data_IF_553948027892
#
_entry.id   IF_553948027892
#
_cell.length_a   1.000
_cell.length_b   1.000
_cell.length_c   1.000
_cell.angle_alpha   90.00
_cell.angle_beta   90.00
_cell.angle_gamma   90.00
#
_symmetry.space_group_name_H-M   'P 1'
#
loop_
_entity.id
_entity.type
_entity.pdbx_description
1 polymer ?
#
# COMPACT_ATOMS: atom_id res chain seq x y z
N UNK A 1 49.09 3.62 -51.56
CA UNK A 1 47.69 2.07 -50.99
C UNK A 1 47.80 1.42 -50.01
N UNK A 2 48.25 2.11 -48.72
CA UNK A 2 48.85 1.24 -47.52
C UNK A 2 47.95 2.15 -46.01
N UNK A 3 48.21 3.17 -46.58
CA UNK A 3 47.67 4.48 -45.04
C UNK A 3 46.79 4.93 -45.17
N UNK A 4 45.48 4.62 -46.15
CA UNK A 4 44.51 4.80 -46.26
C UNK A 4 43.27 3.20 -45.50
N UNK A 5 44.23 2.50 -45.52
CA UNK A 5 43.38 1.19 -44.84
C UNK A 5 43.39 1.69 -43.10
N UNK A 6 44.58 2.04 -42.85
CA UNK A 6 45.10 2.45 -41.32
C UNK A 6 43.96 3.59 -40.71
N UNK A 7 43.14 4.08 -41.41
CA UNK A 7 42.12 5.12 -41.05
C UNK A 7 40.68 4.92 -40.82
N UNK A 8 40.40 3.64 -41.50
CA UNK A 8 39.10 3.01 -41.71
C UNK A 8 38.84 1.78 -40.34
N UNK A 9 39.95 1.82 -40.14
CA UNK A 9 40.21 0.47 -38.58
C UNK A 9 39.83 0.95 -37.12
N UNK A 10 39.82 2.48 -36.98
CA UNK A 10 39.52 2.85 -35.83
C UNK A 10 38.22 3.44 -35.51
N UNK A 11 37.66 3.84 -36.18
CA UNK A 11 36.36 4.24 -36.66
C UNK A 11 35.11 3.33 -36.29
N UNK A 12 35.38 1.93 -35.98
CA UNK A 12 34.23 1.25 -35.79
C UNK A 12 34.34 0.33 -34.60
N UNK A 13 34.76 1.09 -33.19
CA UNK A 13 34.47 0.69 -31.71
C UNK A 13 34.03 1.50 -30.95
N UNK A 14 33.12 2.74 -31.82
CA UNK A 14 31.96 3.04 -30.97
C UNK A 14 30.89 2.37 -31.20
N UNK A 15 30.74 1.48 -31.09
CA UNK A 15 29.43 0.53 -30.69
C UNK A 15 28.83 1.35 -29.40
N UNK A 16 27.56 2.50 -30.21
CA UNK A 16 26.82 2.82 -28.71
C UNK A 16 26.41 1.30 -28.06
N UNK A 17 27.00 1.13 -27.37
CA UNK A 17 25.80 0.37 -25.95
C UNK A 17 24.93 0.96 -25.96
N UNK A 18 23.60 1.08 -26.35
CA UNK A 18 21.95 1.44 -26.20
C UNK A 18 22.30 0.43 -24.78
N UNK A 19 23.24 0.92 -23.97
CA UNK A 19 22.15 0.18 -22.42
C UNK A 19 20.61 0.30 -22.00
N UNK A 20 20.24 -0.59 -22.61
CA UNK A 20 18.84 -0.25 -21.94
C UNK A 20 18.63 0.45 -21.10
N UNK A 21 18.14 1.61 -20.87
CA UNK A 21 18.36 2.19 -20.00
C UNK A 21 16.86 1.79 -19.29
N UNK A 22 16.94 1.01 -18.03
CA UNK A 22 16.24 1.38 -16.87
C UNK A 22 15.42 2.26 -16.26
N UNK A 23 16.02 3.49 -16.86
CA UNK A 23 15.70 5.16 -16.48
C UNK A 23 13.78 5.10 -16.79
N UNK A 24 13.02 5.53 -16.23
CA UNK A 24 11.77 5.39 -15.70
C UNK A 24 11.39 7.20 -16.42
N UNK A 25 12.23 7.89 -16.74
CA UNK A 25 12.77 9.77 -16.53
C UNK A 25 11.70 9.50 -17.93
N UNK A 26 10.73 9.14 -18.90
CA UNK A 26 10.01 9.47 -19.76
C UNK A 26 9.08 8.53 -19.70
N UNK A 27 8.55 7.79 -18.67
CA UNK A 27 7.54 7.27 -18.74
C UNK A 27 6.69 7.85 -17.89
N UNK A 28 5.06 7.57 -18.07
CA UNK A 28 4.11 8.81 -17.87
C UNK A 28 3.97 8.48 -15.96
N UNK A 29 4.24 9.59 -15.56
CA UNK A 29 4.37 9.43 -14.11
C UNK A 29 2.54 10.52 -13.36
N UNK A 30 2.12 10.23 -12.83
CA UNK A 30 0.90 10.86 -12.30
C UNK A 30 1.88 11.95 -10.83
N UNK A 31 1.43 13.23 -10.65
CA UNK A 31 1.79 14.09 -9.31
C UNK A 31 1.31 13.93 -8.18
N UNK A 32 0.64 12.42 -8.28
CA UNK A 32 0.54 12.26 -6.45
C UNK A 32 0.75 10.77 -6.21
N UNK A 33 0.80 10.09 -5.19
CA UNK A 33 0.68 9.27 -4.90
C UNK A 33 -0.20 8.43 -4.16
N UNK A 34 -0.78 7.42 -4.10
CA UNK A 34 -1.51 6.06 -3.59
C UNK A 34 -1.37 6.06 -2.49
N UNK A 35 -2.83 6.19 -1.52
CA UNK A 35 -2.91 5.39 -0.02
C UNK A 35 -4.16 4.51 -0.30
N UNK A 36 -4.16 3.53 0.21
CA UNK A 36 -4.54 1.80 0.26
C UNK A 36 -5.04 1.57 1.27
N UNK A 37 -6.15 1.49 0.90
CA UNK A 37 -6.29 0.11 2.48
C UNK A 37 -6.79 -1.41 2.49
N UNK A 38 -6.50 -1.87 3.05
CA UNK A 38 -6.56 -3.41 2.85
C UNK A 38 -7.27 -3.99 4.01
N UNK A 39 -7.47 -5.37 3.94
CA UNK A 39 -8.59 -6.34 5.20
C UNK A 39 -8.10 -7.62 5.27
N UNK A 40 -8.07 -8.09 5.90
CA UNK A 40 -7.78 -9.66 5.55
C UNK A 40 -9.29 -10.45 4.75
N UNK A 41 -9.25 -11.76 4.95
CA UNK A 41 -10.33 -12.01 4.13
C UNK A 41 -11.38 -12.76 5.43
N UNK A 42 -12.88 -12.28 4.89
CA UNK A 42 -14.11 -12.11 6.08
C UNK A 42 -13.61 -10.85 7.19
N UNK A 43 -12.75 -10.11 7.08
CA UNK A 43 -12.29 -9.20 8.21
C UNK A 43 -12.85 -7.92 7.62
N UNK A 44 -14.24 -7.60 7.62
CA UNK A 44 -14.65 -6.36 7.20
C UNK A 44 -13.81 -5.18 8.04
N UNK A 45 -13.71 -4.05 7.25
CA UNK A 45 -12.80 -3.24 7.78
C UNK A 45 -13.57 -1.40 6.79
N UNK A 46 -14.10 -0.92 8.00
CA UNK A 46 -14.69 0.69 7.26
C UNK A 46 -13.22 1.68 7.95
N UNK A 47 -12.88 2.28 6.88
CA UNK A 47 -12.15 3.06 7.70
C UNK A 47 -12.24 4.79 7.47
N UNK A 48 -12.93 5.22 9.19
CA UNK A 48 -13.36 6.18 9.04
C UNK A 48 -12.27 7.80 8.39
N UNK A 49 -11.38 7.50 9.01
CA UNK A 49 -10.53 8.62 8.75
C UNK A 49 -9.17 8.47 8.66
N UNK A 50 -8.40 9.37 8.10
CA UNK A 50 -6.24 9.13 7.54
C UNK A 50 -5.95 10.19 7.40
N UNK A 51 -5.01 10.77 7.88
CA UNK A 51 -4.63 11.72 7.39
C UNK A 51 -2.88 11.33 7.41
N UNK A 52 -2.25 12.33 6.54
CA UNK A 52 -0.66 12.11 5.85
C UNK A 52 -0.17 13.15 7.01
N UNK A 53 1.36 13.36 7.57
CA UNK A 53 2.13 14.21 7.53
C UNK A 53 3.34 13.56 6.71
N UNK A 54 3.49 14.61 5.90
CA UNK A 54 4.68 15.04 5.14
C UNK A 54 5.74 14.37 5.70
N UNK A 55 7.18 14.12 5.00
CA UNK A 55 8.12 14.54 5.38
C UNK A 55 8.88 16.16 5.23
N UNK A 56 8.14 17.43 5.22
CA UNK A 56 8.35 18.41 5.52
C UNK A 56 7.44 19.11 6.65
N UNK A 57 6.73 17.87 7.53
CA UNK A 57 5.87 18.33 8.67
C UNK A 57 4.70 18.73 8.27
N UNK A 58 4.17 18.62 7.04
CA UNK A 58 2.51 19.34 6.67
C UNK A 58 1.32 17.98 6.93
N UNK A 59 0.60 18.59 7.53
CA UNK A 59 -0.74 17.47 7.68
C UNK A 59 -1.76 17.57 6.64
N UNK A 60 -1.59 16.64 5.93
CA UNK A 60 -2.79 16.62 4.77
C UNK A 60 -3.90 15.53 5.69
N UNK A 61 -5.35 15.62 6.55
CA UNK A 61 -6.24 15.55 6.36
C UNK A 61 -7.11 15.08 5.44
N UNK A 62 -8.03 14.10 6.16
CA UNK A 62 -8.78 13.23 5.23
C UNK A 62 -8.04 12.54 3.79
N UNK A 63 -6.86 12.11 3.68
CA UNK A 63 -6.08 11.65 2.54
C UNK A 63 -6.45 10.02 2.27
N UNK A 64 -8.14 9.50 3.05
CA UNK A 64 -8.72 8.32 2.40
C UNK A 64 -9.60 8.08 3.16
N UNK A 65 -10.70 7.29 2.88
CA UNK A 65 -11.74 6.49 4.00
C UNK A 65 -12.11 5.51 3.06
N UNK A 66 -13.08 4.67 3.93
CA UNK A 66 -14.00 4.13 3.28
C UNK A 66 -13.72 2.49 3.69
N UNK A 67 -14.24 1.86 2.50
CA UNK A 67 -14.12 -0.15 2.75
C UNK A 67 -12.61 -0.31 2.02
N UNK A 68 -12.05 -1.30 2.89
CA UNK A 68 -10.61 -1.57 2.89
C UNK A 68 -10.74 -2.98 1.63
N UNK A 69 -9.97 -3.15 0.71
CA UNK A 69 -10.29 -4.32 -0.52
C UNK A 69 -9.61 -5.70 0.60
N UNK A 70 -10.61 -6.58 0.26
CA UNK A 70 -10.23 -7.76 0.58
C UNK A 70 -11.60 -8.58 0.03
N UNK A 71 -11.16 -9.83 0.47
CA UNK A 71 -12.27 -10.88 0.14
C UNK A 71 -12.86 -11.53 1.18
N UNK A 72 -14.32 -12.62 0.58
CA UNK A 72 -15.26 -13.16 1.23
C UNK A 72 -15.63 -14.57 0.07
N UNK A 73 -14.02 -15.30 0.32
CA UNK A 73 -14.06 -16.33 -0.88
C UNK A 73 -15.36 -17.72 -0.42
N UNK A 74 -16.12 -17.72 -1.54
CA UNK A 74 -17.28 -19.27 -1.54
C UNK A 74 -15.60 -20.52 -1.14
N UNK A 75 -15.20 -20.15 0.35
CA UNK A 75 -14.53 -21.48 0.49
C UNK A 75 -14.43 -22.14 1.88
N UNK A 76 -14.57 -23.51 2.39
CA UNK A 76 -14.77 -24.19 3.44
C UNK A 76 -13.33 -24.18 3.72
N UNK A 77 -12.05 -23.16 3.95
CA UNK A 77 -10.48 -23.08 4.35
C UNK A 77 -10.78 -21.79 5.66
N UNK A 78 -9.92 -21.79 6.14
CA UNK A 78 -9.31 -20.64 6.97
C UNK A 78 -8.39 -19.77 6.37
N UNK A 79 -9.15 -19.22 5.37
CA UNK A 79 -8.35 -18.16 4.78
C UNK A 79 -8.42 -16.94 4.72
N UNK A 80 -8.75 -16.32 6.23
CA UNK A 80 -8.47 -15.38 7.10
C UNK A 80 -6.99 -15.06 7.83
N UNK A 81 -6.70 -16.48 7.90
CA UNK A 81 -5.21 -16.31 8.48
C UNK A 81 -4.22 -15.69 7.69
N UNK A 82 -3.78 -14.66 8.35
CA UNK A 82 -2.64 -14.40 7.33
C UNK A 82 -3.19 -13.02 6.26
N UNK A 83 -2.12 -12.35 5.17
CA UNK A 83 -2.50 -11.29 4.50
C UNK A 83 -2.23 -12.68 2.96
N UNK A 84 -3.52 -12.64 2.67
CA UNK A 84 -3.72 -13.53 1.05
C UNK A 84 -3.16 -12.69 -0.19
N UNK A 85 -3.23 -11.47 -0.12
CA UNK A 85 -2.64 -10.35 -0.81
C UNK A 85 -2.80 -9.23 -0.47
N UNK A 86 -1.68 -8.48 -1.02
CA UNK A 86 -1.83 -6.55 -1.31
C UNK A 86 -2.39 -6.26 -2.81
N UNK A 87 -3.34 -5.59 -2.66
CA UNK A 87 -4.05 -4.73 -3.55
C UNK A 87 -5.46 -4.30 -3.08
N UNK A 88 -5.83 -3.22 -4.23
CA UNK A 88 -6.86 -2.60 -4.00
C UNK A 88 -7.04 -0.78 -5.04
N UNK A 89 -8.02 -0.69 -5.07
CA UNK A 89 -7.95 0.62 -5.52
C UNK A 89 -7.67 1.62 -4.26
N UNK A 90 -6.24 2.35 -4.24
CA UNK A 90 -5.97 3.36 -4.16
C UNK A 90 -6.90 4.49 -3.94
N UNK A 91 -6.85 5.76 -3.09
CA UNK A 91 -6.87 6.85 -3.20
C UNK A 91 -5.94 7.99 -3.65
N UNK A 92 -5.77 9.05 -4.80
CA UNK A 92 -5.04 10.03 -4.86
C UNK A 92 -4.34 10.77 -3.23
N UNK A 93 -3.44 10.99 -3.17
CA UNK A 93 -2.70 12.14 -2.30
C UNK A 93 -2.01 12.85 -2.86
N UNK A 94 -3.35 14.45 -3.32
CA UNK A 94 -2.87 15.40 -3.70
C UNK A 94 -1.55 16.04 -3.24
N UNK A 95 -1.01 16.58 -3.85
CA UNK A 95 0.35 18.13 -3.34
C UNK A 95 0.67 17.58 -1.92
N UNK A 96 1.12 15.92 -1.55
CA UNK A 96 1.74 15.93 -0.03
C UNK A 96 2.97 15.05 -0.58
N UNK A 97 3.84 15.57 0.28
CA UNK A 97 5.51 14.79 -0.22
C UNK A 97 4.92 13.39 0.44
N UNK A 98 5.92 12.38 0.21
CA UNK A 98 5.71 11.24 0.58
C UNK A 98 5.46 11.19 2.53
N UNK A 99 4.78 9.88 3.05
CA UNK A 99 4.52 10.52 4.43
C UNK A 99 5.63 10.17 5.00
N UNK A 100 6.04 10.76 6.08
CA UNK A 100 6.37 10.13 7.51
C UNK A 100 5.91 9.66 8.23
N UNK A 101 4.60 10.13 8.15
CA UNK A 101 3.48 9.11 9.41
C UNK A 101 2.17 9.03 8.71
N UNK A 102 1.87 8.39 9.04
CA UNK A 102 0.08 7.96 8.76
C UNK A 102 -0.76 7.85 9.91
N UNK A 103 -1.84 9.01 10.55
CA UNK A 103 -2.57 8.24 11.04
C UNK A 103 -3.69 7.77 10.22
N UNK A 104 -4.57 6.79 10.80
CA UNK A 104 -5.61 6.00 10.63
C UNK A 104 -6.50 5.73 11.58
N UNK A 105 -7.66 5.87 11.51
CA UNK A 105 -9.01 5.46 12.43
C UNK A 105 -9.77 4.66 11.81
N UNK A 106 -10.27 3.18 12.29
CA UNK A 106 -10.78 2.67 11.25
C UNK A 106 -11.76 1.42 12.90
N UNK A 107 -12.48 1.23 11.71
CA UNK A 107 -13.62 0.25 12.79
C UNK A 107 -13.52 -1.37 12.06
N UNK A 108 -13.41 -2.14 13.08
CA UNK A 108 -12.75 -3.71 12.80
C UNK A 108 -14.31 -4.19 13.31
N UNK A 109 -15.07 -4.74 11.44
CA UNK A 109 -16.43 -5.41 11.96
C UNK A 109 -16.51 -6.51 12.75
N UNK A 110 -15.71 -6.99 12.53
CA UNK A 110 -16.09 -8.85 13.15
C UNK A 110 -16.24 -8.84 14.45
N UNK A 111 -15.55 -7.59 15.12
CA UNK A 111 -15.32 -7.58 16.40
C UNK A 111 -15.82 -6.56 17.38
N UNK A 112 -16.47 -5.78 16.46
CA UNK A 112 -17.30 -4.60 16.77
C UNK A 112 -16.07 -3.83 17.50
N UNK A 113 -15.26 -3.30 17.01
CA UNK A 113 -14.00 -2.70 17.74
C UNK A 113 -13.64 -1.44 16.86
N UNK A 114 -13.51 -0.58 17.47
CA UNK A 114 -12.57 1.23 16.79
C UNK A 114 -11.43 1.02 17.06
N UNK A 115 -10.51 1.50 16.04
CA UNK A 115 -8.96 1.61 17.05
C UNK A 115 -8.53 2.81 15.96
N UNK A 116 -7.36 3.34 16.56
CA UNK A 116 -6.47 4.26 15.91
C UNK A 116 -5.11 4.04 16.07
N UNK A 117 -4.60 4.28 15.13
CA UNK A 117 -2.93 4.29 15.11
C UNK A 117 -2.32 6.05 14.68
N UNK A 118 -1.55 6.00 14.58
CA UNK A 118 0.03 6.57 13.74
C UNK A 118 0.74 5.73 13.66
N UNK A 119 1.17 5.55 12.46
CA UNK A 119 2.25 4.18 11.71
C UNK A 119 3.04 5.29 11.04
N UNK A 120 4.18 5.24 11.65
CA UNK A 120 6.10 5.75 11.25
C UNK A 120 6.48 5.30 10.13
N UNK A 121 6.28 5.82 8.88
CA UNK A 121 6.78 5.52 7.57
C UNK A 121 8.56 6.03 7.77
N UNK A 122 9.14 4.81 6.96
CA UNK A 122 10.62 4.68 7.60
C UNK A 122 11.12 5.27 6.25
N UNK A 123 12.18 6.05 6.22
CA UNK A 123 12.85 6.58 4.81
C UNK A 123 13.56 5.82 3.89
N UNK A 124 13.74 4.35 3.84
CA UNK A 124 13.73 3.49 3.27
C UNK A 124 12.54 3.30 2.34
N UNK A 125 11.04 3.31 3.31
CA UNK A 125 10.10 2.94 2.20
C UNK A 125 9.95 3.55 1.34
N UNK A 126 10.22 5.21 1.51
CA UNK A 126 10.00 6.20 0.79
C UNK A 126 11.05 5.94 -0.63
N UNK A 127 12.11 5.86 -0.45
CA UNK A 127 13.36 5.56 -1.42
C UNK A 127 12.63 4.16 -2.42
N UNK A 128 11.70 3.45 -2.02
CA UNK A 128 11.18 2.47 -2.63
C UNK A 128 10.47 2.76 -3.45
N UNK A 129 9.51 3.69 -2.88
CA UNK A 129 8.52 4.47 -3.44
C UNK A 129 8.98 5.41 -4.58
N UNK A 130 9.71 6.24 -4.56
CA UNK A 130 10.52 6.89 -5.11
C UNK A 130 11.45 6.23 -6.20
N UNK A 131 12.09 5.34 -6.17
CA UNK A 131 12.78 4.22 -7.28
C UNK A 131 11.93 3.43 -7.91
N UNK A 132 10.51 3.03 -7.25
CA UNK A 132 9.29 2.42 -8.13
C UNK A 132 8.68 3.52 -9.59
N UNK A 133 9.15 4.51 -9.48
CA UNK A 133 8.45 5.30 -10.39
C UNK A 133 9.51 5.84 -11.45
N UNK A 134 10.64 6.31 -10.52
CA UNK A 134 11.71 6.51 -11.17
C UNK A 134 12.41 5.39 -12.46
N UNK A 135 12.33 3.72 -11.78
CA UNK A 135 12.93 2.98 -12.45
C UNK A 135 12.03 2.15 -12.96
N UNK A 136 12.62 1.28 -14.21
CA UNK A 136 11.65 0.52 -15.04
C UNK A 136 12.29 -1.24 -14.25
N UNK A 137 11.40 -1.74 -14.08
CA UNK A 137 12.14 -3.11 -13.52
C UNK A 137 12.59 -3.91 -14.63
N UNK A 138 14.17 -4.36 -14.38
CA UNK A 138 15.52 -5.19 -15.01
C UNK A 138 14.31 -6.56 -15.74
N UNK A 139 13.50 -7.08 -15.09
CA UNK A 139 13.12 -8.45 -15.32
C UNK A 139 12.01 -8.15 -16.64
N UNK A 140 11.33 -7.55 -16.47
CA UNK A 140 10.22 -6.44 -17.98
C UNK A 140 10.93 -5.21 -18.39
N UNK A 141 11.78 -5.15 -18.44
CA UNK A 141 12.45 -3.51 -19.15
C UNK A 141 11.11 -2.99 -20.83
N UNK A 142 10.95 -3.77 -21.05
CA UNK A 142 9.65 -3.57 -21.92
C UNK A 142 8.62 -2.41 -21.59
N UNK A 143 8.22 -2.89 -19.74
CA UNK A 143 7.42 -2.34 -19.70
C UNK A 143 7.49 -0.58 -18.79
N UNK A 144 6.90 -0.24 -18.82
CA UNK A 144 7.01 1.49 -18.08
C UNK A 144 7.33 0.72 -16.33
N UNK A 145 8.03 2.06 -15.83
CA UNK A 145 7.87 2.41 -14.39
C UNK A 145 6.25 2.53 -13.80
N UNK A 146 6.03 2.60 -12.60
CA UNK A 146 5.29 2.70 -11.99
C UNK A 146 4.41 3.97 -12.30
N UNK A 147 3.45 4.45 -12.45
CA UNK A 147 2.76 5.81 -12.91
C UNK A 147 2.47 6.49 -11.71
N UNK A 148 2.58 5.99 -10.56
CA UNK A 148 2.61 6.48 -8.88
C UNK A 148 3.13 5.92 -8.06
N UNK A 149 4.14 5.78 -6.91
CA UNK A 149 4.46 5.10 -5.92
C UNK A 149 2.92 5.14 -4.96
N UNK A 150 3.14 4.08 -4.07
CA UNK A 150 1.89 3.24 -3.57
C UNK A 150 2.23 3.03 -2.23
N UNK A 151 1.51 3.13 -1.41
CA UNK A 151 1.20 2.86 -0.05
C UNK A 151 0.29 1.86 0.56
N UNK A 152 0.15 0.50 1.16
CA UNK A 152 -0.88 0.23 1.23
C UNK A 152 -0.97 -0.25 3.28
N UNK A 153 -1.76 0.37 3.65
CA UNK A 153 -2.28 -0.05 5.48
C UNK A 153 -3.25 -0.85 5.22
N UNK A 154 -2.59 -2.74 5.66
CA UNK A 154 -3.49 -3.96 6.10
C UNK A 154 -3.55 -3.47 7.59
N UNK A 155 -5.06 -3.38 7.63
CA UNK A 155 -5.89 -3.09 9.11
C UNK A 155 -6.28 -4.40 9.36
N UNK A 156 -6.03 -5.03 10.70
CA UNK A 156 -6.65 -6.22 10.87
C UNK A 156 -7.63 -5.98 12.19
N UNK A 157 -8.20 -7.08 12.72
CA UNK A 157 -8.89 -7.28 14.11
C UNK A 157 -7.67 -7.35 14.91
N UNK A 158 -7.98 -7.23 16.41
CA UNK A 158 -6.90 -6.29 17.51
C UNK A 158 -6.24 -5.68 17.32
N UNK A 159 -6.44 -4.30 16.41
CA UNK A 159 -5.54 -3.38 16.03
C UNK A 159 -4.20 -3.42 15.38
N UNK A 160 -3.99 -4.54 14.53
CA UNK A 160 -3.06 -4.85 13.91
C UNK A 160 -2.96 -3.78 12.63
N UNK A 161 -1.61 -2.84 12.51
CA UNK A 161 -1.58 -2.20 11.25
C UNK A 161 -0.28 -3.06 10.40
N UNK A 162 -0.87 -3.24 9.41
CA UNK A 162 1.14 -3.45 8.18
C UNK A 162 1.12 -2.76 7.32
N UNK A 163 2.22 -2.19 6.96
CA UNK A 163 2.50 -1.17 5.66
C UNK A 163 2.95 -1.84 4.68
N UNK A 164 3.26 -2.06 3.39
CA UNK A 164 3.35 -1.91 2.25
C UNK A 164 3.90 -0.97 1.43
N UNK A 165 4.80 -1.22 0.62
CA UNK A 165 5.04 0.06 -0.50
C UNK A 165 5.51 -1.35 -1.55
N UNK A 166 5.22 -0.69 -3.17
CA UNK A 166 5.60 -1.39 -3.94
C UNK A 166 7.09 -1.24 -4.29
N UNK A 167 7.62 -1.88 -4.63
CA UNK A 167 9.02 -1.70 -5.71
C UNK A 167 9.07 -1.58 -7.08
N UNK A 168 9.76 -1.24 -8.18
CA UNK A 168 10.41 -1.00 -9.05
C UNK A 168 9.64 -2.17 -10.00
N UNK A 169 9.63 -3.30 -9.21
CA UNK A 169 8.94 -4.84 -9.96
C UNK A 169 7.41 -5.04 -9.90
N UNK A 170 6.59 -4.28 -8.93
CA UNK A 170 5.38 -4.26 -8.08
C UNK A 170 5.45 -5.03 -7.16
N UNK A 171 6.47 -5.61 -6.40
CA UNK A 171 6.03 -6.38 -5.81
C UNK A 171 5.93 -5.90 -3.82
N UNK A 172 5.13 -6.00 -3.22
CA UNK A 172 4.80 -5.70 -2.35
C UNK A 172 6.06 -5.67 -1.02
N UNK A 173 6.33 -4.87 -0.54
CA UNK A 173 7.73 -4.61 0.29
C UNK A 173 6.83 -4.50 1.62
N UNK A 174 6.89 -5.57 2.72
CA UNK A 174 6.42 -4.71 4.26
C UNK A 174 7.86 -3.60 4.38
N UNK A 175 7.18 -2.99 4.94
CA UNK A 175 8.14 -1.66 5.77
C UNK A 175 7.99 -1.09 6.85
N UNK A 176 6.53 -0.95 7.46
CA UNK A 176 6.34 -0.99 8.54
C UNK A 176 5.28 -1.42 9.24
N UNK A 177 5.09 -1.48 11.21
CA UNK A 177 3.80 -2.62 11.83
C UNK A 177 3.86 -1.79 12.90
N UNK A 178 2.30 -1.52 12.94
CA UNK A 178 1.73 -0.58 14.28
C UNK A 178 1.15 -1.96 14.98
N UNK A 179 1.07 -1.22 16.44
CA UNK A 179 -0.22 -1.60 16.94
C UNK A 179 -1.16 -0.61 17.62
N UNK A 180 -2.16 -0.53 17.20
CA UNK A 180 -3.29 0.29 17.12
C UNK A 180 -3.93 -0.01 18.90
N UNK A 181 -4.42 1.63 19.28
CA UNK A 181 -4.97 1.43 20.91
C UNK A 181 -6.50 1.35 20.20
N UNK A 182 -7.47 0.70 21.29
CA UNK A 182 -8.76 1.76 21.14
C UNK A 182 -8.89 3.07 20.73
N UNK A 183 -9.95 3.29 20.03
CA UNK A 183 -10.32 4.84 20.08
C UNK A 183 -12.02 4.82 21.27
N UNK A 184 -11.37 5.37 22.23
CA UNK A 184 -12.30 5.11 23.89
C UNK A 184 -14.06 5.65 23.11
N UNK A 185 -13.77 6.45 22.20
CA UNK A 185 -15.27 6.47 21.61
C UNK A 185 -16.49 5.91 20.95
N UNK A 186 -15.72 4.63 20.46
CA UNK A 186 -16.27 3.83 19.37
C UNK A 186 -16.42 4.40 18.06
N UNK A 187 -17.17 3.88 17.29
CA UNK A 187 -17.16 4.09 15.93
C UNK A 187 -17.87 5.82 15.89
N UNK A 188 -17.17 6.17 15.15
CA UNK A 188 -17.58 7.48 13.84
C UNK A 188 -17.70 8.60 15.37
N UNK A 189 -16.65 8.43 16.34
CA UNK A 189 -16.23 9.20 17.60
C UNK A 189 -17.45 9.44 18.49
N UNK A 190 -18.21 8.27 18.53
CA UNK A 190 -19.51 8.07 19.38
C UNK A 190 -21.05 9.13 18.75
N UNK A 191 -20.82 9.56 17.65
CA UNK A 191 -21.60 10.39 16.79
C UNK A 191 -22.54 9.40 16.31
N UNK A 192 -22.80 8.26 15.97
CA UNK A 192 -23.72 7.41 15.32
C UNK A 192 -24.07 6.32 16.65
N UNK A 193 -24.29 7.22 17.96
CA UNK A 193 -24.89 5.89 18.62
C UNK A 193 -23.94 4.43 19.11
N UNK A 194 -23.10 4.59 18.83
CA UNK A 194 -22.18 3.45 18.77
C UNK A 194 -22.36 2.29 17.57
N UNK A 195 -23.44 2.89 16.67
CA UNK A 195 -23.35 1.63 15.50
C UNK A 195 -22.25 1.75 14.24
N UNK A 196 -21.84 0.37 13.97
CA UNK A 196 -20.73 0.52 12.89
C UNK A 196 -21.51 0.90 11.65
N UNK A 197 -20.66 0.78 11.15
CA UNK A 197 -20.75 1.44 9.32
C UNK A 197 -21.78 0.03 8.97
N UNK A 198 -21.27 -1.04 9.06
CA UNK A 198 -22.02 -2.93 8.94
C UNK A 198 -22.91 -3.39 9.86
N UNK A 199 -23.06 -4.08 9.79
CA UNK A 199 -23.86 -5.48 10.49
C UNK A 199 -22.46 -6.38 9.75
N UNK A 200 -22.31 -7.49 10.50
CA UNK A 200 -21.03 -8.48 10.24
C UNK A 200 -21.91 -9.24 9.20
N UNK A 201 -21.16 -9.74 8.26
CA UNK A 201 -21.74 -10.39 6.95
C UNK A 201 -21.71 -11.89 7.23
N UNK A 202 -23.32 -12.30 6.74
CA UNK A 202 -23.63 -13.63 6.82
C UNK A 202 -22.35 -14.64 6.66
N UNK A 203 -21.49 -14.40 5.25
CA UNK A 203 -19.80 -14.96 5.36
C UNK A 203 -19.22 -14.64 6.25
N UNK A 204 -18.84 -13.91 6.90
CA UNK A 204 -18.10 -13.20 8.12
C UNK A 204 -18.63 -14.14 9.10
N UNK A 205 -19.88 -14.34 9.30
CA UNK A 205 -20.59 -14.92 10.60
C UNK A 205 -20.10 -16.58 10.85
N UNK A 206 -20.46 -17.18 9.58
CA UNK A 206 -20.21 -18.49 9.28
C UNK A 206 -19.14 -18.96 9.38
N UNK A 207 -17.65 -17.92 8.71
CA UNK A 207 -16.49 -18.04 8.90
C UNK A 207 -16.03 -17.80 10.09
N UNK A 208 -16.08 -17.15 11.35
CA UNK A 208 -16.03 -16.54 12.50
C UNK A 208 -16.61 -18.09 14.08
N UNK A 209 -17.65 -18.21 13.28
CA UNK A 209 -18.19 -19.45 13.90
C UNK A 209 -18.02 -21.07 14.13
N UNK A 210 -17.07 -20.81 12.54
CA UNK A 210 -16.17 -22.26 12.61
C UNK A 210 -14.66 -22.63 12.74
N UNK A 211 -13.96 -21.34 12.62
CA UNK A 211 -13.08 -20.87 12.60
C UNK A 211 -12.55 -19.83 13.59
N UNK A 212 -13.11 -18.86 13.91
CA UNK A 212 -12.85 -17.44 15.35
C UNK A 212 -11.95 -16.92 14.25
N UNK A 213 -12.18 -15.52 14.97
CA UNK A 213 -10.99 -14.76 14.18
C UNK A 213 -9.63 -14.81 14.79
N UNK A 214 -9.00 -15.54 13.74
CA UNK A 214 -7.43 -15.26 13.81
C UNK A 214 -6.44 -14.76 14.16
N UNK A 215 -6.56 -14.02 15.23
CA UNK A 215 -5.83 -12.98 15.98
C UNK A 215 -4.31 -13.38 16.04
N UNK A 216 -3.44 -12.58 16.02
CA UNK A 216 -2.14 -12.59 15.77
C UNK A 216 -1.64 -13.67 14.78
N UNK A 217 -2.15 -13.51 13.59
CA UNK A 217 -2.07 -14.53 12.44
C UNK A 217 -1.40 -13.34 11.20
N UNK A 218 -1.87 -11.86 11.83
CA UNK A 218 -1.45 -11.08 10.90
C UNK A 218 -0.06 -10.10 11.19
#
# INVERSE_FOLDING_TARGET
MRLLLALLGILAFTGCHATSSNSGENDPEYPWWELAFIKPNFMNVWVEDSSVEDINGKTFLRAGGGNASGAEPNDDKESARGWVGVGGTGKPVIGAELPKRIFVRWQSIPEQKTYRAWVDIPEEARRVMVTSTQQRCAETPDKTARFMASLYLGLAPGGVVQVWVRDLCRRPIKVARAQAELEPLGPELGKNGGQYAYPVSEKAKRYIDKFGIPYGSW
#
